data_IF_353430637262
#
_entry.id   IF_353430637262
#
_cell.length_a   1.000
_cell.length_b   1.000
_cell.length_c   1.000
_cell.angle_alpha   90.00
_cell.angle_beta   90.00
_cell.angle_gamma   90.00
#
_symmetry.space_group_name_H-M   'P 1'
#
loop_
_entity.id
_entity.type
_entity.pdbx_description
1 polymer ?
#
# COMPACT_ATOMS: atom_id res chain seq x y z
N UNK A 1 48.68 7.74 -37.02
CA UNK A 1 48.20 7.55 -35.74
C UNK A 1 46.42 8.30 -35.52
N UNK A 2 46.22 9.39 -35.96
CA UNK A 2 45.16 9.88 -35.96
C UNK A 2 43.96 9.15 -36.85
N UNK A 3 44.11 8.38 -37.51
CA UNK A 3 43.06 7.74 -38.33
C UNK A 3 42.90 6.31 -37.52
N UNK A 4 43.91 5.69 -37.11
CA UNK A 4 43.42 4.26 -35.76
C UNK A 4 42.57 4.78 -34.54
N UNK A 5 43.36 6.47 -34.43
CA UNK A 5 42.34 6.38 -32.78
C UNK A 5 40.83 6.88 -33.10
N UNK A 6 40.95 7.06 -34.45
CA UNK A 6 39.20 7.70 -34.85
C UNK A 6 38.45 6.54 -34.82
N UNK A 7 39.47 5.20 -35.77
CA UNK A 7 38.66 3.95 -36.14
C UNK A 7 38.43 3.45 -34.90
N UNK A 8 39.23 3.38 -33.73
CA UNK A 8 39.14 2.59 -32.43
C UNK A 8 38.09 3.18 -31.84
N UNK A 9 37.90 4.81 -31.92
CA UNK A 9 36.76 5.70 -30.59
C UNK A 9 35.42 5.57 -31.33
N UNK A 10 35.33 5.10 -32.77
CA UNK A 10 34.08 4.48 -33.29
C UNK A 10 33.16 3.61 -33.06
N UNK A 11 34.13 2.40 -32.94
CA UNK A 11 34.26 0.88 -32.28
C UNK A 11 33.75 0.61 -30.83
N UNK A 12 34.22 2.02 -30.19
CA UNK A 12 34.19 1.96 -28.48
C UNK A 12 32.42 2.57 -28.17
N UNK A 13 32.10 3.75 -29.39
CA UNK A 13 30.68 3.99 -29.47
C UNK A 13 30.26 3.15 -29.84
N UNK A 14 30.15 2.34 -30.32
CA UNK A 14 29.26 1.49 -30.77
C UNK A 14 29.02 0.06 -29.91
N UNK A 15 30.44 0.04 -28.90
CA UNK A 15 30.00 -1.23 -27.46
C UNK A 15 29.50 -0.42 -26.61
N UNK A 16 29.60 0.68 -26.35
CA UNK A 16 29.43 1.30 -24.98
C UNK A 16 27.95 1.83 -25.83
N UNK A 17 27.07 1.65 -26.52
CA UNK A 17 26.26 1.71 -26.96
C UNK A 17 24.91 0.39 -26.89
N UNK A 18 25.90 -1.22 -26.76
CA UNK A 18 25.45 -1.94 -26.58
C UNK A 18 25.14 -2.25 -24.96
N UNK A 19 25.79 -1.94 -24.67
CA UNK A 19 25.85 -1.87 -22.70
C UNK A 19 25.12 -1.35 -21.85
N UNK A 20 24.15 -0.34 -22.90
CA UNK A 20 23.45 0.09 -21.91
C UNK A 20 21.79 0.18 -21.96
N UNK A 21 21.66 -1.21 -22.44
CA UNK A 21 20.15 -1.59 -22.38
C UNK A 21 20.06 -2.92 -22.19
N UNK A 22 19.94 -3.04 -20.56
CA UNK A 22 19.27 -3.73 -20.24
C UNK A 22 17.46 -3.47 -20.54
N UNK A 23 17.19 -4.26 -21.23
CA UNK A 23 15.44 -3.59 -21.69
C UNK A 23 14.64 -3.89 -20.96
N UNK A 24 14.20 -3.19 -19.86
CA UNK A 24 13.31 -2.75 -19.17
C UNK A 24 12.42 -4.33 -20.27
N UNK A 25 11.78 -5.38 -19.77
CA UNK A 25 10.86 -6.38 -20.07
C UNK A 25 9.48 -5.49 -20.47
N UNK A 26 9.79 -5.40 -22.06
CA UNK A 26 8.61 -4.40 -22.41
C UNK A 26 7.42 -5.05 -22.01
N UNK A 27 6.44 -4.05 -21.35
CA UNK A 27 4.77 -4.81 -21.13
C UNK A 27 4.03 -4.12 -22.47
N UNK A 28 3.45 -5.39 -23.12
CA UNK A 28 2.50 -5.21 -24.48
C UNK A 28 1.24 -5.66 -23.73
N UNK A 29 0.21 -4.35 -24.58
CA UNK A 29 -1.49 -4.34 -23.92
C UNK A 29 -1.97 -5.15 -24.97
N UNK A 30 -2.43 -5.99 -24.32
CA UNK A 30 -3.13 -7.52 -24.86
C UNK A 30 -4.94 -6.80 -24.76
N UNK A 31 -4.88 -6.64 -23.61
CA UNK A 31 -6.53 -5.98 -23.73
C UNK A 31 -6.51 -4.44 -23.62
N UNK A 32 -7.49 -3.33 -23.88
CA UNK A 32 -7.45 -2.18 -23.39
C UNK A 32 -8.36 -1.89 -23.18
N UNK A 33 -8.72 -1.09 -21.84
CA UNK A 33 -9.95 -0.47 -21.28
C UNK A 33 -10.97 -1.55 -20.84
N UNK A 34 -10.55 -2.32 -19.43
CA UNK A 34 -11.35 -3.32 -19.54
C UNK A 34 -12.21 -2.64 -18.10
N UNK A 35 -12.97 -2.83 -17.25
CA UNK A 35 -13.46 -2.35 -16.11
C UNK A 35 -13.34 -3.54 -14.99
N UNK A 36 -13.80 -3.47 -13.57
CA UNK A 36 -13.88 -3.60 -12.51
C UNK A 36 -13.99 -2.98 -11.26
N UNK A 37 -15.11 -3.51 -10.56
CA UNK A 37 -14.86 -2.82 -9.18
C UNK A 37 -13.97 -3.09 -8.44
N UNK A 38 -13.73 -2.08 -7.51
CA UNK A 38 -12.49 -2.13 -6.82
C UNK A 38 -13.11 -1.39 -5.56
N UNK A 39 -12.51 -1.07 -4.42
CA UNK A 39 -12.71 -0.51 -3.04
C UNK A 39 -12.04 0.66 -2.91
N UNK A 40 -12.16 2.00 -2.21
CA UNK A 40 -11.22 2.55 -1.72
C UNK A 40 -10.54 2.15 -0.65
N UNK A 41 -9.74 2.88 -0.33
CA UNK A 41 -8.62 3.07 0.91
C UNK A 41 -9.38 4.21 1.78
N UNK A 42 -9.14 3.54 3.17
CA UNK A 42 -9.90 4.56 4.02
C UNK A 42 -9.20 6.36 4.29
N UNK A 43 -9.32 7.11 4.28
CA UNK A 43 -8.68 8.78 4.18
C UNK A 43 -9.25 9.18 5.89
N UNK A 44 -8.46 9.43 6.79
CA UNK A 44 -8.72 9.45 8.17
C UNK A 44 -8.83 10.68 8.47
N UNK A 45 -9.35 11.95 8.92
CA UNK A 45 -9.16 13.25 9.01
C UNK A 45 -9.54 13.63 10.22
N UNK A 46 -8.66 14.71 10.96
CA UNK A 46 -8.53 15.29 11.91
C UNK A 46 -8.11 16.87 12.28
N UNK A 47 -9.02 17.58 12.82
CA UNK A 47 -8.30 18.97 13.38
C UNK A 47 -6.77 19.13 13.70
N UNK A 48 -5.53 19.50 13.74
CA UNK A 48 -4.10 19.13 14.47
C UNK A 48 -4.28 20.14 15.51
N UNK A 49 -5.51 20.59 15.79
CA UNK A 49 -5.32 20.98 17.38
C UNK A 49 -6.43 19.92 18.27
N UNK A 50 -7.48 19.44 17.47
CA UNK A 50 -8.86 18.50 17.68
C UNK A 50 -9.81 18.66 17.80
N UNK A 51 -9.79 20.08 17.85
CA UNK A 51 -11.32 20.89 17.19
C UNK A 51 -12.09 19.72 16.57
N UNK A 52 -13.41 20.60 16.38
CA UNK A 52 -14.67 19.91 15.76
C UNK A 52 -14.76 20.90 14.46
N UNK A 53 -14.31 20.55 13.65
CA UNK A 53 -14.51 21.26 12.51
C UNK A 53 -14.74 21.03 10.93
N UNK A 54 -15.75 21.96 10.63
CA UNK A 54 -16.13 21.53 8.98
C UNK A 54 -15.64 21.30 8.26
N UNK A 55 -15.56 20.44 7.00
CA UNK A 55 -14.97 20.09 5.86
C UNK A 55 -15.87 19.76 5.15
N UNK A 56 -15.34 20.15 3.72
CA UNK A 56 -16.15 19.57 2.31
C UNK A 56 -15.79 18.49 1.63
N UNK A 57 -15.84 16.98 1.50
CA UNK A 57 -15.53 16.35 0.64
C UNK A 57 -16.14 16.24 -0.23
N UNK A 58 -15.45 15.68 -2.08
CA UNK A 58 -15.68 15.49 -2.73
C UNK A 58 -15.44 14.33 -3.56
N UNK A 59 -15.27 13.14 -3.97
CA UNK A 59 -15.05 11.91 -4.40
C UNK A 59 -16.10 11.31 -5.55
N UNK A 60 -15.45 10.42 -5.96
CA UNK A 60 -16.10 9.05 -6.85
C UNK A 60 -16.62 8.23 -6.03
N UNK A 61 -17.43 7.74 -6.50
CA UNK A 61 -18.24 6.27 -5.85
C UNK A 61 -18.73 5.35 -7.33
N UNK A 62 -18.98 4.02 -6.39
CA UNK A 62 -20.03 3.39 -7.45
C UNK A 62 -20.96 2.53 -6.79
N UNK A 63 -22.33 2.78 -7.66
CA UNK A 63 -23.21 2.59 -7.56
C UNK A 63 -23.95 0.87 -7.91
N UNK A 64 -23.86 0.14 -7.23
CA UNK A 64 -24.49 -1.02 -8.27
C UNK A 64 -26.03 -0.95 -8.92
N UNK A 65 -25.36 -1.01 -10.06
CA UNK A 65 -26.58 -1.05 -11.59
C UNK A 65 -25.88 0.24 -12.49
N UNK A 66 -25.32 1.25 -12.03
CA UNK A 66 -24.62 2.32 -12.65
C UNK A 66 -23.93 1.84 -13.85
N UNK A 67 -23.52 2.63 -14.49
CA UNK A 67 -22.77 2.63 -15.83
C UNK A 67 -21.17 2.90 -15.44
N UNK A 68 -21.08 3.96 -14.98
CA UNK A 68 -20.01 5.15 -14.44
C UNK A 68 -19.97 5.24 -12.60
N UNK A 69 -18.78 5.62 -12.31
CA UNK A 69 -18.92 5.95 -11.03
C UNK A 69 -19.90 7.46 -10.86
N UNK A 70 -20.10 8.26 -9.88
CA UNK A 70 -20.83 8.98 -9.73
C UNK A 70 -19.82 9.69 -8.34
N UNK A 71 -20.20 10.94 -8.26
CA UNK A 71 -19.67 12.18 -7.29
C UNK A 71 -20.32 12.34 -6.42
N UNK A 72 -19.64 11.73 -4.99
CA UNK A 72 -20.36 12.29 -3.84
C UNK A 72 -20.01 13.14 -3.06
N UNK A 73 -20.93 14.56 -2.67
CA UNK A 73 -20.20 15.38 -2.39
C UNK A 73 -20.81 15.77 -0.69
N UNK A 74 -20.20 15.52 0.11
CA UNK A 74 -20.85 15.91 1.95
C UNK A 74 -20.04 17.11 2.57
N UNK A 75 -20.95 17.61 3.32
CA UNK A 75 -20.22 18.39 4.53
C UNK A 75 -19.78 17.66 5.85
N UNK A 76 -18.61 17.46 6.62
CA UNK A 76 -18.90 16.32 7.43
C UNK A 76 -18.07 17.33 8.80
N UNK A 77 -17.92 16.91 9.96
CA UNK A 77 -17.37 17.27 11.04
C UNK A 77 -15.89 16.19 11.47
N UNK A 78 -15.23 17.22 11.94
CA UNK A 78 -13.90 15.98 12.59
C UNK A 78 -14.12 15.73 13.95
N UNK A 79 -13.36 14.86 14.55
CA UNK A 79 -12.60 13.59 13.24
C UNK A 79 -14.18 12.57 12.31
N UNK A 80 -13.36 12.83 11.68
CA UNK A 80 -14.22 11.50 10.18
C UNK A 80 -13.53 10.22 10.06
N UNK A 81 -13.80 9.88 9.22
CA UNK A 81 -13.02 8.42 7.84
C UNK A 81 -14.31 8.63 6.45
N UNK A 82 -13.48 8.77 5.64
CA UNK A 82 -14.54 8.11 4.20
C UNK A 82 -13.39 7.24 3.17
N UNK A 83 -14.14 6.53 2.17
CA UNK A 83 -13.51 5.66 1.91
C UNK A 83 -14.50 4.61 2.28
N UNK A 84 -13.67 3.52 1.42
CA UNK A 84 -14.51 2.08 1.97
C UNK A 84 -15.25 1.29 0.72
N UNK A 85 -15.55 2.88 0.31
CA UNK A 85 -16.98 2.55 -0.87
C UNK A 85 -16.28 1.74 -1.70
N UNK A 86 -17.47 0.98 -3.38
CA UNK A 86 -17.42 0.86 -4.19
C UNK A 86 -16.60 1.55 -5.12
N UNK A 87 -15.91 1.50 -6.13
CA UNK A 87 -14.97 2.64 -7.51
C UNK A 87 -15.04 1.08 -8.55
N UNK A 88 -15.51 1.57 -9.54
CA UNK A 88 -15.31 0.87 -10.91
C UNK A 88 -14.19 2.08 -11.50
N UNK A 89 -13.30 1.21 -11.75
CA UNK A 89 -11.91 1.36 -12.50
C UNK A 89 -11.78 0.87 -13.80
N UNK A 90 -10.60 1.50 -13.98
CA UNK A 90 -10.14 1.15 -15.70
C UNK A 90 -8.79 0.65 -15.77
N UNK A 91 -8.67 -0.37 -16.48
CA UNK A 91 -7.44 -0.54 -16.63
C UNK A 91 -7.20 -1.49 -17.78
N UNK A 92 -5.57 -1.50 -18.23
CA UNK A 92 -4.94 -2.12 -19.50
C UNK A 92 -4.83 -4.16 -18.64
N UNK A 93 -5.50 -4.83 -19.81
CA UNK A 93 -4.63 -6.18 -19.14
C UNK A 93 -3.21 -5.86 -20.23
N UNK A 94 -2.02 -6.61 -19.53
CA UNK A 94 -0.58 -6.48 -20.26
C UNK A 94 0.56 -7.37 -19.50
N UNK A 95 1.05 -8.13 -21.07
CA UNK A 95 1.93 -9.02 -20.96
C UNK A 95 3.18 -8.56 -20.73
N UNK A 96 4.16 -9.41 -20.21
CA UNK A 96 5.82 -9.47 -20.71
C UNK A 96 5.80 -9.76 -22.26
N UNK A 97 6.30 -9.18 -22.93
CA UNK A 97 6.92 -8.92 -24.00
C UNK A 97 7.62 -10.02 -24.01
N UNK A 98 8.70 -10.46 -23.72
CA UNK A 98 9.61 -11.72 -23.64
C UNK A 98 8.88 -12.66 -23.03
N UNK A 99 7.35 -13.00 -22.38
CA UNK A 99 7.10 -14.30 -21.75
C UNK A 99 5.53 -13.99 -21.54
N UNK A 100 4.86 -14.09 -22.53
CA UNK A 100 2.89 -13.83 -22.23
C UNK A 100 2.53 -14.76 -21.17
N UNK A 101 3.09 -15.73 -20.53
CA UNK A 101 2.36 -16.56 -19.42
C UNK A 101 2.12 -15.33 -18.60
N UNK A 102 2.74 -14.38 -18.05
CA UNK A 102 2.24 -12.97 -17.10
C UNK A 102 1.21 -12.18 -17.22
N UNK A 103 0.45 -12.62 -17.16
CA UNK A 103 -1.19 -10.85 -17.76
C UNK A 103 -0.62 -10.92 -16.37
N UNK A 104 -0.87 -9.44 -16.40
CA UNK A 104 -1.16 -8.47 -15.12
C UNK A 104 -2.06 -7.02 -15.50
N UNK A 105 -2.67 -6.26 -14.99
CA UNK A 105 -3.34 -5.15 -15.01
C UNK A 105 -2.49 -4.11 -14.51
N UNK A 106 -2.98 -3.24 -15.21
CA UNK A 106 -2.21 -1.50 -15.56
C UNK A 106 -3.44 -0.60 -15.09
N UNK A 107 -3.62 -0.32 -13.97
CA UNK A 107 -4.60 0.84 -13.60
C UNK A 107 -4.61 2.40 -14.47
N UNK A 108 -5.59 2.85 -15.01
CA UNK A 108 -5.88 3.96 -15.97
C UNK A 108 -6.38 5.12 -14.30
N UNK A 109 -5.17 5.64 -13.77
CA UNK A 109 -5.67 6.47 -12.89
C UNK A 109 -5.98 7.77 -13.02
N UNK A 110 -7.43 7.87 -12.71
CA UNK A 110 -8.01 9.08 -13.23
C UNK A 110 -8.60 10.10 -12.01
N UNK A 111 -7.94 11.20 -11.73
CA UNK A 111 -8.36 12.33 -10.88
C UNK A 111 -9.51 13.45 -11.25
N UNK A 112 -10.40 13.49 -12.33
CA UNK A 112 -11.44 14.22 -12.60
C UNK A 112 -12.30 13.34 -12.15
N UNK A 113 -13.40 14.54 -12.00
CA UNK A 113 -15.02 14.13 -11.35
C UNK A 113 -15.29 12.89 -12.39
N UNK A 114 -15.89 11.39 -11.63
CA UNK A 114 -16.15 10.27 -12.17
C UNK A 114 -14.96 9.70 -11.99
N UNK A 115 -14.11 9.97 -12.34
CA UNK A 115 -12.46 9.52 -12.24
C UNK A 115 -12.46 8.55 -10.96
N UNK A 116 -11.87 7.76 -10.68
CA UNK A 116 -11.72 6.27 -9.82
C UNK A 116 -10.72 6.85 -8.62
N UNK A 117 -10.05 7.72 -8.43
CA UNK A 117 -9.10 8.09 -8.16
C UNK A 117 -9.48 10.30 -7.30
N UNK A 118 -10.18 10.08 -8.17
CA UNK A 118 -11.04 11.95 -7.94
C UNK A 118 -11.29 11.75 -6.19
N UNK A 119 -10.72 12.77 -6.12
CA UNK A 119 -10.85 12.73 -4.23
C UNK A 119 -10.61 14.60 -4.13
N UNK A 120 -11.49 14.79 -3.08
CA UNK A 120 -11.09 16.89 -3.16
C UNK A 120 -11.37 17.15 -1.42
N UNK A 121 -10.60 17.75 -1.03
CA UNK A 121 -10.80 17.76 0.66
C UNK A 121 -10.94 19.48 0.69
N UNK A 122 -11.83 20.26 1.04
CA UNK A 122 -11.73 21.53 1.44
C UNK A 122 -11.65 21.57 2.79
N UNK A 123 -10.57 22.54 3.77
CA UNK A 123 -11.11 22.89 4.71
C UNK A 123 -11.41 24.06 5.02
N UNK A 124 -13.03 23.65 5.21
CA UNK A 124 -13.66 25.29 5.49
C UNK A 124 -13.29 25.95 6.73
N UNK A 125 -12.74 25.80 7.76
CA UNK A 125 -11.86 25.85 8.83
C UNK A 125 -10.90 27.06 8.85
N UNK A 126 -10.55 27.65 10.26
CA UNK A 126 -9.29 28.38 10.42
C UNK A 126 -8.26 27.65 11.18
N UNK A 127 -8.40 26.21 11.50
CA UNK A 127 -7.57 25.40 11.92
C UNK A 127 -6.86 24.36 10.54
N UNK A 128 -5.56 23.92 11.12
CA UNK A 128 -5.02 23.22 9.67
C UNK A 128 -5.69 21.69 9.95
N UNK A 129 -5.81 20.96 9.24
CA UNK A 129 -5.83 19.53 9.07
C UNK A 129 -5.03 18.24 9.06
N UNK A 130 -5.39 17.35 9.85
CA UNK A 130 -4.31 16.03 9.02
C UNK A 130 -5.28 15.40 8.46
N UNK A 131 -4.34 14.27 7.75
CA UNK A 131 -4.90 13.21 7.18
C UNK A 131 -4.09 11.99 6.98
N UNK A 132 -4.78 10.69 7.23
CA UNK A 132 -3.90 9.41 7.02
C UNK A 132 -4.86 8.67 6.14
N UNK A 133 -4.02 7.89 4.60
CA UNK A 133 -4.14 6.59 4.49
C UNK A 133 -4.21 5.36 4.74
N UNK A 134 -5.36 4.85 5.10
CA UNK A 134 -5.53 3.29 5.40
C UNK A 134 -5.76 2.47 4.56
N UNK A 135 -4.97 1.80 4.46
CA UNK A 135 -5.49 0.86 3.46
C UNK A 135 -6.24 -0.52 3.59
N UNK A 136 -6.93 -1.04 2.44
CA UNK A 136 -8.12 -1.60 2.75
C UNK A 136 -8.08 -2.89 1.83
N UNK A 137 -6.93 -3.05 2.23
CA UNK A 137 -6.37 -4.79 1.21
C UNK A 137 -7.07 -5.84 1.98
N UNK A 138 -7.68 -7.18 1.54
CA UNK A 138 -8.32 -8.05 1.74
C UNK A 138 -6.94 -8.89 2.57
N UNK A 139 -7.03 -9.46 3.96
CA UNK A 139 -6.29 -10.33 4.15
C UNK A 139 -5.96 -11.78 3.24
N UNK A 140 -4.89 -11.96 3.37
CA UNK A 140 -4.88 -13.12 2.06
C UNK A 140 -3.55 -13.98 2.90
N UNK A 141 -3.91 -15.68 2.46
CA UNK A 141 -2.96 -16.76 2.58
C UNK A 141 -1.92 -17.20 1.60
N UNK A 142 -1.14 -17.63 1.70
CA UNK A 142 -0.66 -18.45 1.36
C UNK A 142 -1.27 -19.87 0.83
N UNK A 143 -1.02 -20.50 -0.49
CA UNK A 143 -1.08 -21.82 -0.67
C UNK A 143 -0.42 -23.03 0.16
N UNK A 144 -0.67 -23.97 0.89
CA UNK A 144 -0.38 -24.68 1.42
C UNK A 144 1.29 -25.59 0.71
N UNK A 145 0.82 -25.87 -0.97
CA UNK A 145 1.42 -26.45 -1.69
C UNK A 145 2.69 -25.08 -1.95
N UNK A 146 2.70 -23.63 -2.22
CA UNK A 146 3.76 -22.76 -1.89
C UNK A 146 4.05 -22.75 -0.50
N UNK A 147 3.92 -23.12 0.58
CA UNK A 147 4.30 -23.20 1.58
C UNK A 147 5.67 -24.36 1.18
N UNK A 148 4.87 -25.20 1.57
CA UNK A 148 5.57 -26.69 1.26
C UNK A 148 7.01 -26.42 -0.06
N UNK A 149 6.85 -26.18 -1.22
CA UNK A 149 7.42 -25.70 -2.10
C UNK A 149 8.67 -24.32 -2.41
N UNK A 150 8.00 -23.71 -1.60
CA UNK A 150 8.90 -22.50 -1.92
C UNK A 150 9.08 -21.60 -0.21
N UNK A 151 8.75 -21.98 0.55
CA UNK A 151 8.48 -21.06 2.07
C UNK A 151 9.48 -22.33 3.54
N UNK A 152 10.83 -22.23 3.11
CA UNK A 152 11.20 -22.99 4.25
C UNK A 152 11.42 -22.59 5.80
N UNK A 153 10.31 -22.19 6.77
CA UNK A 153 10.13 -21.89 8.18
C UNK A 153 10.78 -23.67 8.55
N UNK A 154 11.23 -22.97 9.87
CA UNK A 154 11.49 -24.38 11.02
C UNK A 154 10.67 -25.11 11.26
N UNK A 155 9.79 -24.15 11.65
CA UNK A 155 7.95 -24.76 12.37
C UNK A 155 7.08 -25.11 11.34
N UNK A 156 7.58 -24.83 10.32
CA UNK A 156 6.29 -25.18 9.50
C UNK A 156 5.39 -26.34 9.92
N UNK A 157 5.84 -27.43 10.54
CA UNK A 157 4.92 -29.30 10.74
C UNK A 157 4.00 -28.59 12.09
N UNK A 158 4.55 -27.50 12.49
CA UNK A 158 3.65 -27.00 13.65
C UNK A 158 2.47 -26.16 13.49
N UNK A 159 2.28 -25.37 12.96
CA UNK A 159 1.15 -24.48 12.11
C UNK A 159 0.29 -24.59 11.00
N UNK A 160 -0.65 -24.17 11.56
CA UNK A 160 -1.43 -24.31 10.11
C UNK A 160 -1.64 -23.63 9.16
N UNK A 161 -1.00 -24.33 7.87
CA UNK A 161 -0.43 -23.91 6.90
C UNK A 161 -1.33 -22.55 6.10
N UNK A 162 -2.69 -23.40 6.20
CA UNK A 162 -4.04 -22.31 5.56
C UNK A 162 -3.79 -20.86 6.41
N UNK A 163 -3.15 -20.26 7.41
CA UNK A 163 -3.59 -19.52 8.21
C UNK A 163 -1.79 -18.23 7.74
N UNK A 164 -1.05 -18.60 6.81
CA UNK A 164 0.23 -18.45 6.69
C UNK A 164 -0.09 -17.03 5.69
N UNK A 165 -0.01 -15.38 6.19
CA UNK A 165 -0.26 -14.54 5.63
C UNK A 165 0.71 -14.39 4.49
N UNK A 166 0.24 -14.46 3.49
CA UNK A 166 0.07 -13.78 1.93
C UNK A 166 0.52 -12.11 2.02
N UNK A 167 -0.99 -11.55 1.98
CA UNK A 167 -1.22 -10.18 1.76
C UNK A 167 -1.71 -9.69 3.28
N UNK A 168 -2.11 -8.53 3.59
CA UNK A 168 -2.67 -7.71 4.70
C UNK A 168 -2.76 -6.51 4.04
N UNK A 169 -3.98 -6.01 5.20
CA UNK A 169 -3.80 -4.30 4.99
C UNK A 169 -3.06 -3.62 5.03
N UNK A 170 -2.62 -2.42 4.58
CA UNK A 170 -1.25 -1.65 4.69
C UNK A 170 -1.99 -0.27 5.51
N UNK A 171 -1.01 0.10 6.47
CA UNK A 171 0.23 -0.10 7.31
C UNK A 171 -0.04 -1.03 8.40
N UNK A 172 0.89 -1.57 8.99
CA UNK A 172 1.17 -2.52 10.08
C UNK A 172 1.72 -1.99 11.15
N UNK A 173 1.02 -1.62 12.59
CA UNK A 173 1.43 -0.90 13.36
C UNK A 173 1.57 -2.21 14.55
N UNK A 174 2.30 -2.97 15.63
CA UNK A 174 2.89 -3.38 16.34
C UNK A 174 2.66 -4.67 15.74
N UNK A 175 2.55 -5.35 14.96
CA UNK A 175 2.01 -6.99 14.15
C UNK A 175 0.96 -6.56 13.87
N UNK A 176 -0.18 -5.63 13.61
CA UNK A 176 -1.79 -4.91 13.39
C UNK A 176 -1.65 -4.76 12.51
N UNK A 177 -2.66 -4.85 11.07
CA UNK A 177 -2.75 -3.67 10.18
C UNK A 177 -3.64 -2.67 10.84
N UNK A 178 -3.01 -1.57 10.44
CA UNK A 178 -4.08 -0.42 10.92
C UNK A 178 -5.63 -0.47 10.68
N UNK A 179 -5.90 -1.26 9.77
CA UNK A 179 -7.06 -1.08 9.43
C UNK A 179 -7.90 -1.69 10.30
N UNK A 180 -7.81 -3.00 10.93
CA UNK A 180 -8.55 -3.70 12.05
C UNK A 180 -8.30 -3.06 13.66
N UNK A 181 -7.77 -1.61 13.57
CA UNK A 181 -7.27 -0.89 15.06
C UNK A 181 -8.48 0.03 14.61
N UNK A 182 -8.97 0.58 13.24
CA UNK A 182 -9.43 1.68 12.80
C UNK A 182 -11.11 1.14 12.55
N UNK A 183 -11.37 -0.41 12.16
CA UNK A 183 -12.62 -0.80 11.75
C UNK A 183 -12.34 -2.06 12.46
N UNK A 184 -12.53 -2.32 13.87
CA UNK A 184 -12.49 -4.16 14.18
C UNK A 184 -13.18 -4.88 13.92
N UNK A 185 -14.15 -4.12 13.35
CA UNK A 185 -15.57 -5.35 13.01
C UNK A 185 -15.19 -6.09 11.06
N UNK A 186 -13.80 -5.11 10.67
CA UNK A 186 -13.16 -5.84 9.78
C UNK A 186 -12.18 -7.05 10.05
N UNK A 187 -11.45 -6.90 10.84
CA UNK A 187 -10.85 -8.08 11.68
C UNK A 187 -11.31 -9.49 11.36
N UNK A 188 -10.68 -10.17 11.48
CA UNK A 188 -10.97 -11.56 11.03
C UNK A 188 -11.00 -12.66 12.29
N UNK A 189 -10.77 -11.51 13.39
CA UNK A 189 -11.02 -12.45 14.47
C UNK A 189 -10.29 -13.91 14.80
N UNK A 190 -9.19 -14.01 14.27
CA UNK A 190 -8.58 -15.61 14.34
C UNK A 190 -6.94 -14.90 14.38
N UNK A 191 -6.19 -16.08 15.00
CA UNK A 191 -5.17 -15.83 14.56
C UNK A 191 -4.00 -16.61 13.83
N UNK A 192 -2.96 -15.30 13.17
CA UNK A 192 -2.53 -15.54 11.98
C UNK A 192 -1.26 -16.00 12.19
N UNK A 193 -0.17 -16.49 11.22
CA UNK A 193 1.15 -17.28 11.15
C UNK A 193 1.63 -16.19 9.91
N UNK A 194 2.83 -15.28 10.64
CA UNK A 194 3.59 -14.98 9.67
C UNK A 194 4.90 -15.23 9.45
N UNK A 195 5.46 -15.64 8.79
CA UNK A 195 6.47 -15.91 8.11
C UNK A 195 7.41 -14.37 8.59
N UNK A 196 9.14 -14.92 9.67
CA UNK A 196 9.86 -14.25 10.29
C UNK A 196 10.95 -14.51 9.64
N UNK A 197 11.77 -14.37 8.88
CA UNK A 197 13.00 -14.02 8.74
C UNK A 197 14.10 -14.23 10.11
N UNK A 198 15.20 -14.96 10.12
CA UNK A 198 15.89 -14.43 11.57
C UNK A 198 17.31 -14.32 10.47
N UNK A 199 18.18 -13.13 10.97
CA UNK A 199 19.26 -12.55 10.36
C UNK A 199 20.17 -11.53 10.68
N UNK A 200 21.17 -11.05 10.20
CA UNK A 200 21.57 -9.97 10.66
C UNK A 200 21.99 -8.94 9.20
N UNK A 201 22.05 -7.84 9.45
CA UNK A 201 22.55 -6.94 8.26
C UNK A 201 23.85 -6.61 9.24
N UNK A 202 24.82 -5.76 8.36
CA UNK A 202 25.85 -4.91 8.74
C UNK A 202 25.76 -3.86 8.10
N UNK A 203 24.70 -3.46 7.53
CA UNK A 203 24.78 -1.86 7.01
C UNK A 203 24.65 -2.50 5.41
N UNK A 204 25.62 -3.39 5.14
CA UNK A 204 25.98 -3.74 3.19
C UNK A 204 25.12 -4.84 2.63
N UNK A 205 25.22 -5.57 3.56
CA UNK A 205 24.60 -7.19 3.16
C UNK A 205 23.85 -7.61 4.31
N UNK A 206 23.07 -7.98 4.15
CA UNK A 206 22.25 -8.68 5.08
C UNK A 206 22.40 -10.18 5.10
N UNK A 207 22.06 -11.09 5.56
CA UNK A 207 22.18 -12.67 6.01
C UNK A 207 21.15 -13.21 6.68
N UNK A 208 20.11 -14.07 5.79
CA UNK A 208 19.31 -14.66 6.59
C UNK A 208 19.75 -15.80 6.86
N UNK A 209 19.60 -16.45 8.16
CA UNK A 209 19.61 -17.31 8.97
C UNK A 209 18.83 -18.61 9.33
N UNK A 210 17.77 -18.15 9.32
CA UNK A 210 16.57 -18.62 9.03
C UNK A 210 15.66 -18.21 9.20
N UNK A 211 14.05 -18.59 8.97
CA UNK A 211 12.66 -18.07 8.74
C UNK A 211 12.11 -19.26 10.04
N UNK A 212 10.88 -18.76 10.29
CA UNK A 212 9.74 -19.45 11.33
C UNK A 212 8.56 -18.79 10.93
N UNK A 213 7.52 -19.50 11.08
CA UNK A 213 6.17 -19.00 11.17
C UNK A 213 6.21 -18.30 12.85
N UNK A 214 5.28 -17.01 12.96
CA UNK A 214 5.42 -16.15 13.97
C UNK A 214 3.87 -16.38 14.22
N UNK A 215 3.32 -16.66 15.46
CA UNK A 215 2.26 -16.98 15.58
C UNK A 215 1.61 -15.17 16.14
N UNK A 216 1.03 -14.63 15.31
CA UNK A 216 0.38 -13.27 15.55
C UNK A 216 -1.47 -13.37 15.84
N UNK A 217 -2.06 -12.59 17.07
CA UNK A 217 -3.16 -12.73 17.30
C UNK A 217 -3.99 -11.31 16.16
N UNK A 218 -4.94 -11.66 15.51
CA UNK A 218 -5.55 -10.15 15.19
C UNK A 218 -7.26 -10.45 15.74
N UNK A 219 -7.22 -11.20 17.18
CA UNK A 219 -8.41 -10.93 18.53
C UNK A 219 -8.68 -10.79 19.38
N UNK A 220 -9.81 -9.34 19.68
CA UNK A 220 -9.57 -8.89 20.85
C UNK A 220 -9.39 -9.81 21.69
N UNK A 221 -9.16 -9.80 22.72
CA UNK A 221 -8.36 -8.11 23.30
C UNK A 221 -6.88 -8.64 22.78
N UNK A 222 -6.37 -9.19 22.45
CA UNK A 222 -5.07 -9.40 22.45
C UNK A 222 -5.01 -8.95 20.87
N UNK A 223 -4.36 -7.65 20.55
CA UNK A 223 -3.97 -7.64 18.97
C UNK A 223 -2.47 -7.53 18.64
N UNK A 224 -1.87 -8.53 18.09
CA UNK A 224 -0.83 -8.62 17.96
C UNK A 224 -0.15 -8.20 18.94
N UNK A 225 1.04 -7.28 18.98
CA UNK A 225 1.54 -6.79 20.41
C UNK A 225 1.37 -6.12 20.84
N UNK A 226 -0.34 -5.71 21.10
CA UNK A 226 -1.01 -4.96 21.85
C UNK A 226 -2.27 -5.65 22.68
N UNK A 227 -2.60 -5.16 23.86
CA UNK A 227 -3.99 -5.67 24.17
C UNK A 227 -4.78 -4.05 23.82
N UNK A 228 -5.99 -4.59 23.07
CA UNK A 228 -6.98 -4.00 22.96
C UNK A 228 -8.09 -3.88 23.59
N UNK A 229 -8.65 -3.66 24.55
CA UNK A 229 -9.69 -3.57 24.71
C UNK A 229 -11.01 -2.82 24.48
N UNK A 230 -10.60 -1.75 23.82
CA UNK A 230 -11.75 -0.94 23.09
C UNK A 230 -11.09 -0.54 21.18
N UNK A 231 -11.94 -0.25 20.78
CA UNK A 231 -12.10 -0.11 19.19
C UNK A 231 -10.93 1.55 19.67
N UNK A 232 -9.62 2.02 18.41
CA UNK A 232 -9.20 2.78 18.40
C UNK A 232 -9.57 3.81 18.02
N UNK A 233 -9.83 4.99 18.86
CA UNK A 233 -10.36 5.94 18.34
C UNK A 233 -9.38 6.95 17.08
N UNK A 234 -10.19 7.75 16.67
CA UNK A 234 -9.59 8.56 15.04
C UNK A 234 -8.11 9.12 16.04
N UNK A 235 -8.52 10.19 16.67
CA UNK A 235 -6.74 10.48 17.46
C UNK A 235 -5.99 9.75 17.69
N UNK A 236 -6.24 8.57 18.24
CA UNK A 236 -4.97 7.19 18.27
C UNK A 236 -4.46 7.19 17.06
N UNK A 237 -5.05 6.90 15.52
CA UNK A 237 -4.87 6.05 14.72
C UNK A 237 -3.95 7.57 13.97
N UNK A 238 -4.40 8.97 14.14
CA UNK A 238 -3.53 9.94 13.86
C UNK A 238 -1.88 10.07 14.40
N UNK A 239 -2.42 9.83 16.23
CA UNK A 239 -1.28 10.00 16.77
C UNK A 239 0.08 8.97 16.15
N UNK A 240 -0.32 8.00 15.85
CA UNK A 240 0.61 6.64 15.26
C UNK A 240 1.37 6.95 13.92
N UNK A 241 0.56 8.01 13.27
CA UNK A 241 1.22 8.11 11.56
C UNK A 241 1.90 9.91 11.87
N UNK A 242 1.63 10.01 13.00
CA UNK A 242 2.42 11.29 13.43
C UNK A 242 3.93 10.84 13.60
N UNK A 243 3.37 9.94 14.96
CA UNK A 243 5.06 9.30 15.12
C UNK A 243 5.74 9.24 14.30
N UNK A 244 5.03 8.27 13.25
CA UNK A 244 5.45 7.77 12.07
C UNK A 244 6.10 8.76 11.06
N UNK A 245 6.00 9.47 11.00
CA UNK A 245 6.50 10.94 9.67
C UNK A 245 7.22 11.52 10.66
N UNK A 246 6.85 11.55 11.60
CA UNK A 246 8.20 12.13 12.65
C UNK A 246 9.21 12.01 13.07
N UNK A 247 9.26 10.36 13.18
CA UNK A 247 10.69 9.36 13.75
C UNK A 247 10.99 7.80 12.97
N UNK A 248 10.26 7.88 11.85
CA UNK A 248 10.02 6.86 11.45
C UNK A 248 9.72 5.34 12.99
N UNK A 249 9.92 3.94 11.98
CA UNK A 249 9.85 2.79 12.57
C UNK A 249 8.54 2.77 13.62
N UNK A 250 7.52 3.02 13.33
CA UNK A 250 6.03 2.91 14.11
C UNK A 250 5.10 2.13 13.49
N UNK A 251 5.61 2.19 11.79
CA UNK A 251 4.55 1.74 10.67
C UNK A 251 5.63 0.83 9.60
N UNK A 252 4.96 0.11 9.47
CA UNK A 252 5.36 -0.49 8.34
C UNK A 252 4.55 -0.78 7.12
N UNK A 253 5.40 -1.58 5.91
CA UNK A 253 4.42 -1.41 4.42
C UNK A 253 3.76 -2.73 4.77
N UNK A 254 4.04 -3.94 5.19
CA UNK A 254 3.83 -5.05 5.36
C UNK A 254 4.39 -5.76 6.40
N UNK A 255 4.15 -7.15 6.40
CA UNK A 255 4.83 -8.26 7.03
C UNK A 255 5.66 -8.55 6.88
N UNK A 256 6.27 -8.75 5.64
CA UNK A 256 7.74 -8.85 4.94
C UNK A 256 9.10 -7.76 5.87
N UNK A 257 8.29 -6.68 5.67
CA UNK A 257 9.05 -5.17 6.30
C UNK A 257 8.70 -5.13 8.03
N UNK A 258 8.05 -5.71 8.49
CA UNK A 258 7.33 -6.23 10.00
C UNK A 258 8.88 -6.69 10.53
N UNK A 259 9.05 -8.32 9.58
CA UNK A 259 9.53 -9.36 10.27
C UNK A 259 11.40 -8.69 9.91
N UNK A 260 11.26 -8.38 8.49
CA UNK A 260 12.51 -8.11 8.35
C UNK A 260 13.31 -7.11 8.89
N UNK A 261 12.54 -6.49 9.76
CA UNK A 261 13.29 -4.91 10.16
C UNK A 261 13.62 -4.99 11.67
N UNK A 262 14.36 -6.58 12.00
CA UNK A 262 15.86 -6.74 12.78
C UNK A 262 16.84 -7.33 11.88
N UNK A 263 16.75 -7.18 10.62
CA UNK A 263 17.38 -8.41 9.50
C UNK A 263 18.19 -6.96 8.80
N UNK A 264 17.22 -5.95 8.51
CA UNK A 264 17.31 -5.21 7.90
C UNK A 264 17.78 -3.46 8.56
N UNK A 265 19.11 -3.08 8.33
CA UNK A 265 19.51 -1.97 8.95
C UNK A 265 19.44 -0.74 8.08
N UNK A 266 18.61 -0.92 7.10
CA UNK A 266 18.37 0.41 6.04
C UNK A 266 16.69 0.32 6.03
N UNK A 267 16.43 1.67 6.47
CA UNK A 267 14.98 2.55 6.77
C UNK A 267 13.64 1.71 6.05
N UNK A 268 12.93 0.74 6.67
CA UNK A 268 11.65 0.04 5.73
C UNK A 268 10.90 0.66 6.80
N UNK A 269 10.88 1.23 7.40
CA UNK A 269 9.66 2.56 7.70
C UNK A 269 9.13 2.64 7.01
N UNK A 270 7.19 3.39 6.85
CA UNK A 270 6.34 3.09 6.14
C UNK A 270 7.40 5.08 5.65
N UNK A 271 7.56 5.65 5.78
CA UNK A 271 7.98 7.10 5.32
C UNK A 271 9.51 7.25 5.13
N UNK A 272 10.19 5.74 5.04
CA UNK A 272 11.60 5.42 4.77
C UNK A 272 11.77 5.17 3.83
N UNK A 273 10.69 4.42 3.00
CA UNK A 273 10.06 3.15 1.94
C UNK A 273 10.91 3.96 0.40
N UNK A 274 11.38 3.59 -0.23
CA UNK A 274 12.16 4.27 -1.41
C UNK A 274 11.62 4.70 -2.43
N UNK A 275 9.88 4.65 -2.36
CA UNK A 275 8.38 4.93 -3.32
C UNK A 275 7.80 6.34 -2.45
N UNK A 276 8.67 6.99 -2.09
CA UNK A 276 7.91 8.85 -1.83
C UNK A 276 7.07 9.36 -2.85
N UNK A 277 6.68 8.62 -4.09
CA UNK A 277 5.59 9.50 -4.66
C UNK A 277 3.89 9.11 -4.42
N UNK A 278 4.28 8.32 -3.25
CA UNK A 278 2.34 8.56 -2.64
C UNK A 278 2.74 8.82 -1.22
N UNK A 279 1.74 10.00 -0.67
CA UNK A 279 1.30 10.32 0.43
C UNK A 279 0.73 9.35 1.50
N UNK A 280 0.98 8.99 2.79
CA UNK A 280 0.09 8.25 3.22
C UNK A 280 0.10 9.24 4.53
N UNK A 281 0.15 10.40 4.90
CA UNK A 281 -0.06 11.15 5.77
C UNK A 281 0.58 12.87 5.37
N UNK A 282 -0.72 13.89 5.87
CA UNK A 282 -0.23 15.29 5.30
C UNK A 282 -0.57 16.26 6.50
N UNK A 283 -1.02 16.92 5.89
CA UNK A 283 -1.51 18.51 6.86
C UNK A 283 -2.42 19.30 5.66
N UNK A 284 -3.53 19.70 5.55
CA UNK A 284 -4.16 20.22 4.93
C UNK A 284 -4.33 22.02 5.36
N UNK A 285 -3.86 23.00 5.33
CA UNK A 285 -3.75 24.03 5.62
C UNK A 285 -5.20 24.94 5.90
N UNK A 286 -5.68 25.70 6.77
CA UNK A 286 -6.51 26.40 6.67
C UNK A 286 -6.99 26.88 5.60
N UNK A 287 -8.26 26.72 5.30
CA UNK A 287 -9.20 27.67 4.24
C UNK A 287 -8.43 27.18 2.73
N UNK A 288 -7.46 25.78 3.15
CA UNK A 288 -6.84 25.00 1.64
C UNK A 288 -7.96 24.04 1.46
N UNK A 289 -7.81 23.49 -0.39
CA UNK A 289 -7.90 22.36 -1.08
C UNK A 289 -7.30 22.21 -1.31
N UNK A 290 -7.33 20.37 -0.40
CA UNK A 290 -6.34 19.66 -1.32
C UNK A 290 -7.23 18.64 -2.28
N UNK A 291 -6.59 18.80 -3.43
CA UNK A 291 -6.94 17.90 -4.33
C UNK A 291 -6.08 16.67 -5.31
N UNK A 292 -6.44 16.02 -5.27
CA UNK A 292 -5.90 14.61 -5.27
C UNK A 292 -5.26 14.76 -7.15
N UNK A 293 -4.11 14.88 -7.31
CA UNK A 293 -3.10 14.97 -8.63
C UNK A 293 -1.83 13.67 -8.32
N UNK A 294 -2.47 12.63 -7.94
CA UNK A 294 -1.45 11.56 -7.67
C UNK A 294 -0.64 11.29 -6.72
N UNK A 295 -0.89 11.95 -5.76
CA UNK A 295 0.18 11.95 -4.36
C UNK A 295 -0.60 11.19 -3.38
N UNK A 296 -2.05 10.43 -3.63
CA UNK A 296 -3.01 10.10 -2.80
C UNK A 296 -3.30 8.73 -3.88
N UNK A 297 -3.07 7.28 -3.30
CA UNK A 297 -3.72 6.49 -3.84
C UNK A 297 -4.65 5.75 -3.04
N UNK A 298 -5.81 6.76 -3.63
CA UNK A 298 -7.05 6.29 -3.10
C UNK A 298 -7.78 4.89 -3.55
N UNK A 299 -7.56 4.41 -4.45
CA UNK A 299 -8.10 2.76 -5.10
C UNK A 299 -7.46 1.75 -4.26
N UNK A 300 -7.89 0.97 -3.86
CA UNK A 300 -7.26 -0.10 -2.71
C UNK A 300 -6.81 -0.89 -4.06
N UNK A 301 -5.38 -1.04 -4.29
CA UNK A 301 -4.65 -2.01 -5.20
C UNK A 301 -3.62 -2.63 -3.80
N UNK A 302 -3.09 -3.70 -3.98
CA UNK A 302 -1.94 -4.19 -2.79
C UNK A 302 -0.48 -3.24 -3.63
N UNK A 303 -0.25 -3.55 -5.02
CA UNK A 303 0.87 -2.20 -5.47
C UNK A 303 0.36 -0.95 -5.13
N UNK A 304 -0.40 -0.75 -5.39
CA UNK A 304 -1.22 0.83 -5.67
C UNK A 304 -0.61 1.79 -4.38
N UNK A 305 -0.90 1.00 -3.17
CA UNK A 305 -0.43 1.71 -1.81
C UNK A 305 0.95 1.94 -1.78
N UNK A 306 2.05 1.43 -2.76
CA UNK A 306 3.24 1.72 -3.14
C UNK A 306 3.41 2.57 -4.28
N UNK A 307 2.71 2.79 -5.29
CA UNK A 307 2.38 4.01 -6.09
C UNK A 307 2.70 2.85 -7.64
N UNK A 308 2.15 2.15 -7.38
CA UNK A 308 2.45 0.72 -8.53
C UNK A 308 1.06 0.64 -8.74
N UNK A 309 1.08 0.95 -10.36
CA UNK A 309 -0.34 0.99 -10.99
C UNK A 309 -0.63 -0.40 -11.64
N UNK A 310 0.39 -1.54 -11.36
CA UNK A 310 0.02 -3.07 -11.43
C UNK A 310 -0.61 -3.48 -10.74
N UNK A 311 -1.76 -4.40 -11.23
CA UNK A 311 -2.22 -5.38 -9.86
C UNK A 311 -2.80 -6.70 -10.65
N UNK A 312 -2.55 -7.78 -9.70
CA UNK A 312 -3.19 -9.24 -10.06
C UNK A 312 -4.31 -9.40 -11.07
N UNK A 313 -4.73 -10.19 -12.26
CA UNK A 313 -6.04 -10.48 -12.48
C UNK A 313 -6.55 -10.83 -11.86
N UNK A 314 -6.06 -12.09 -10.91
CA UNK A 314 -7.33 -12.95 -10.41
C UNK A 314 -6.94 -12.74 -8.72
N UNK A 315 -7.93 -11.84 -8.60
CA UNK A 315 -8.90 -11.83 -7.19
C UNK A 315 -7.79 -10.78 -6.13
N UNK A 316 -7.97 -9.70 -6.06
CA UNK A 316 -7.92 -9.45 -4.77
C UNK A 316 -8.50 -9.73 -3.59
#
# INVERSE_FOLDING_TARGET
>A
MKKIIVKFLLLLSIFVSFQGSCSKVGLEVETSNKSKTLKHNYIVLASVDGSAVEVEVSYSVFVAGNSENIVKTETLTTPFVIGGEDVKVVYDSVVAASDKHFVYNELKRNYTPKGADYLEIKNLSNVDLEYCVVGNQSLKYYTTKYIDEWINMSNRHLIDKSKVVKYSPTPIYKAVPVLFLLKPELAPQIDVYIPKAIGRCNGISCSTSGMFAKLISLKAPILGEMTATAPFSIPQIMGIYRQEYTKGYTLFRDYDRYTTGQISSVNESLISSRYNDVKHYGVIPSNQTLANSGQIWFINTHQGFYGNKMFEEYGE
#
